data_IF_903196266069
#
_entry.id   IF_903196266069
#
_cell.length_a   1.000
_cell.length_b   1.000
_cell.length_c   1.000
_cell.angle_alpha   90.00
_cell.angle_beta   90.00
_cell.angle_gamma   90.00
#
_symmetry.space_group_name_H-M   'P 1'
#
loop_
_entity.id
_entity.type
_entity.pdbx_description
1 polymer ?
#
# COMPACT_ATOMS: atom_id res chain seq x y z
N UNK A 1 24.25 18.73 24.87
CA UNK A 1 24.68 17.13 24.66
C UNK A 1 23.14 16.82 24.23
N UNK A 2 22.67 16.59 23.71
CA UNK A 2 21.13 16.07 22.72
C UNK A 2 21.06 14.60 23.02
N UNK A 3 20.34 13.76 23.50
CA UNK A 3 19.81 12.63 23.61
C UNK A 3 19.09 12.75 22.39
N UNK A 4 19.96 11.82 21.49
CA UNK A 4 18.68 11.34 20.21
C UNK A 4 18.33 9.93 21.15
N UNK A 5 16.92 10.22 21.01
CA UNK A 5 15.87 9.05 21.05
C UNK A 5 16.27 8.19 19.81
N UNK A 6 16.87 7.37 19.70
CA UNK A 6 16.58 6.17 18.67
C UNK A 6 15.41 5.16 19.25
N UNK A 7 14.09 5.85 18.48
CA UNK A 7 12.93 4.76 18.12
C UNK A 7 13.40 3.62 17.80
N UNK A 8 13.60 2.77 18.10
CA UNK A 8 13.76 1.04 17.21
C UNK A 8 11.45 0.90 17.16
N UNK A 9 11.86 0.63 15.86
CA UNK A 9 10.60 0.17 15.23
C UNK A 9 11.06 -1.77 14.99
N UNK A 10 10.92 -1.91 16.47
CA UNK A 10 11.57 -3.63 16.51
C UNK A 10 9.94 -3.80 17.28
N UNK A 11 9.26 -5.12 16.58
CA UNK A 11 8.14 -5.53 17.73
C UNK A 11 6.86 -4.79 17.59
N UNK A 12 5.94 -4.59 16.37
CA UNK A 12 4.90 -4.52 16.33
C UNK A 12 4.11 -5.80 15.85
N UNK A 13 3.43 -6.97 16.95
CA UNK A 13 2.73 -8.00 16.70
C UNK A 13 1.97 -7.69 15.47
N UNK A 14 2.51 -9.05 14.84
CA UNK A 14 1.71 -9.01 13.20
C UNK A 14 0.32 -8.71 13.56
N UNK A 15 -0.81 -8.51 12.99
CA UNK A 15 -2.09 -8.18 12.68
C UNK A 15 -2.53 -9.50 12.77
N UNK A 16 -3.13 -9.77 13.34
CA UNK A 16 -3.93 -11.10 13.91
C UNK A 16 -5.17 -12.01 12.56
N UNK A 17 -4.58 -13.00 12.08
CA UNK A 17 -4.61 -13.85 10.70
C UNK A 17 -5.88 -13.10 10.38
N UNK A 18 -7.46 -13.36 11.09
CA UNK A 18 -8.46 -13.30 10.86
C UNK A 18 -9.49 -12.52 11.83
N UNK A 19 -9.77 -11.11 11.75
CA UNK A 19 -10.23 -10.28 12.61
C UNK A 19 -10.45 -8.97 12.08
N UNK A 20 -11.02 -8.50 12.81
CA UNK A 20 -11.52 -6.77 12.45
C UNK A 20 -9.91 -5.94 12.96
N UNK A 21 -9.70 -5.41 12.22
CA UNK A 21 -8.34 -4.50 12.61
C UNK A 21 -8.34 -4.22 14.31
N UNK A 22 -6.84 -4.44 14.70
CA UNK A 22 -6.58 -4.14 16.66
C UNK A 22 -6.81 -2.50 16.34
N UNK A 23 -7.62 -1.52 16.23
CA UNK A 23 -7.71 -0.18 16.31
C UNK A 23 -6.70 0.26 17.41
N UNK A 24 -6.23 0.01 18.65
CA UNK A 24 -5.57 0.47 19.48
C UNK A 24 -4.19 0.16 19.01
N UNK A 25 -3.58 -0.23 18.15
CA UNK A 25 -2.60 -0.31 17.54
C UNK A 25 -1.75 1.07 17.04
N UNK A 26 -0.55 1.85 17.03
CA UNK A 26 -0.08 2.78 16.62
C UNK A 26 -0.44 2.75 14.60
N UNK A 27 0.21 1.56 14.06
CA UNK A 27 -0.29 1.29 13.06
C UNK A 27 -1.71 1.58 12.34
N UNK A 28 -2.20 1.22 12.90
CA UNK A 28 -4.02 1.67 12.74
C UNK A 28 -4.26 3.00 12.79
N UNK A 29 -4.13 3.57 13.74
CA UNK A 29 -4.24 4.89 14.26
C UNK A 29 -3.11 5.87 13.24
N UNK A 30 -2.23 5.61 12.91
CA UNK A 30 -1.27 6.27 11.85
C UNK A 30 -1.90 6.09 10.45
N UNK A 31 -2.57 4.96 10.52
CA UNK A 31 -2.83 5.07 8.93
C UNK A 31 -4.54 5.99 8.38
N UNK A 32 -5.30 5.89 10.11
CA UNK A 32 -6.47 6.93 9.82
C UNK A 32 -5.68 8.03 9.60
N UNK A 33 -4.96 8.48 10.57
CA UNK A 33 -4.41 10.02 10.04
C UNK A 33 -4.22 10.33 9.07
N UNK A 34 -3.67 9.08 8.28
CA UNK A 34 -2.92 9.29 6.44
C UNK A 34 -3.86 9.28 5.67
N UNK A 35 -4.96 8.13 5.60
CA UNK A 35 -6.19 8.97 5.30
C UNK A 35 -7.20 9.91 5.33
N UNK A 36 -7.36 10.54 6.45
CA UNK A 36 -8.14 11.60 6.71
C UNK A 36 -7.38 12.99 5.99
N UNK A 37 -5.91 12.83 5.65
CA UNK A 37 -5.28 13.90 4.78
C UNK A 37 -5.74 13.54 3.71
N UNK A 38 -6.38 12.49 2.82
CA UNK A 38 -6.60 12.04 1.27
C UNK A 38 -7.88 12.98 1.01
N UNK A 39 -8.08 13.22 -0.45
CA UNK A 39 -9.52 13.60 -0.47
C UNK A 39 -10.60 12.32 -0.55
N UNK A 40 -11.57 12.72 -0.02
CA UNK A 40 -12.98 11.95 -0.14
C UNK A 40 -13.52 12.06 -1.41
N UNK A 41 -14.65 10.90 -1.46
CA UNK A 41 -14.78 10.55 -2.74
C UNK A 41 -13.93 10.68 -4.13
N UNK A 42 -13.21 10.02 -4.21
CA UNK A 42 -11.86 9.95 -4.80
C UNK A 42 -12.32 8.98 -5.75
N UNK A 43 -11.49 8.38 -6.44
CA UNK A 43 -10.94 7.64 -7.66
C UNK A 43 -9.77 7.33 -7.06
N UNK A 44 -9.76 6.19 -6.57
CA UNK A 44 -8.20 5.50 -6.05
C UNK A 44 -8.07 3.51 -5.93
N UNK A 45 -6.73 3.51 -5.73
CA UNK A 45 -5.96 2.23 -5.65
C UNK A 45 -5.52 1.81 -4.77
N UNK A 46 -5.83 0.42 -4.07
CA UNK A 46 -5.11 -0.05 -3.65
C UNK A 46 -4.46 -1.24 -3.93
N UNK A 47 -2.26 -1.23 -3.71
CA UNK A 47 -1.91 -2.13 -4.06
C UNK A 47 -1.60 -2.77 -3.22
N UNK A 48 -1.01 -4.46 -2.91
CA UNK A 48 -1.33 -5.28 -1.70
C UNK A 48 -2.76 -5.61 -1.22
N UNK A 49 -3.65 -6.27 -1.35
CA UNK A 49 -4.57 -6.05 -0.45
C UNK A 49 -4.84 -7.05 0.33
N UNK A 50 -3.93 -8.21 0.56
CA UNK A 50 -4.07 -9.41 1.54
C UNK A 50 -5.11 -9.64 1.91
N UNK A 51 -5.30 -9.25 3.30
CA UNK A 51 -6.79 -9.85 3.88
C UNK A 51 -7.69 -8.96 3.72
N UNK A 52 -7.71 -7.87 3.37
CA UNK A 52 -8.67 -6.53 2.85
C UNK A 52 -8.63 -5.62 4.48
N UNK A 53 -8.05 -5.97 5.42
CA UNK A 53 -8.21 -5.06 6.39
C UNK A 53 -8.12 -3.84 6.70
N UNK A 54 -7.03 -3.28 5.55
CA UNK A 54 -6.66 -1.61 5.14
C UNK A 54 -8.07 -1.61 4.30
N UNK A 55 -8.37 -2.31 3.41
CA UNK A 55 -9.62 -2.21 2.44
C UNK A 55 -10.30 -1.22 3.28
N UNK A 56 -10.89 -1.36 4.48
CA UNK A 56 -12.16 -1.52 5.05
C UNK A 56 -11.67 0.21 5.65
N UNK A 57 -10.79 0.52 6.28
CA UNK A 57 -10.46 1.74 6.67
C UNK A 57 -10.39 2.92 5.16
N UNK A 58 -9.92 2.43 4.31
CA UNK A 58 -10.09 3.14 2.92
C UNK A 58 -11.66 3.11 2.96
N UNK A 59 -11.86 2.25 2.98
CA UNK A 59 -14.09 2.73 2.76
C UNK A 59 -14.53 3.59 3.60
N UNK A 60 -13.85 3.51 4.53
CA UNK A 60 -14.77 4.08 6.16
C UNK A 60 -14.14 5.75 6.28
N UNK A 61 -13.18 5.64 6.15
CA UNK A 61 -12.24 7.03 6.23
C UNK A 61 -12.23 7.88 4.93
N UNK A 62 -12.42 7.72 3.24
CA UNK A 62 -12.64 8.57 2.41
C UNK A 62 -13.29 8.41 1.66
N UNK A 63 -14.35 7.46 2.11
CA UNK A 63 -15.85 7.48 1.31
C UNK A 63 -15.34 7.75 -0.50
N UNK A 64 -14.60 6.80 -0.73
CA UNK A 64 -14.35 6.56 -2.09
C UNK A 64 -15.28 6.89 -2.96
N UNK A 65 -15.26 7.46 -4.48
CA UNK A 65 -15.95 7.37 -5.24
C UNK A 65 -16.29 6.44 -6.56
N UNK A 66 -14.68 5.33 -6.36
CA UNK A 66 -13.85 4.55 -7.46
C UNK A 66 -13.07 3.75 -6.03
N UNK A 67 -12.63 2.61 -5.57
CA UNK A 67 -11.72 2.05 -4.88
C UNK A 67 -11.58 0.88 -5.87
N UNK A 68 -10.34 0.48 -6.87
CA UNK A 68 -9.41 -0.28 -7.49
C UNK A 68 -8.83 -1.14 -6.30
N UNK A 69 -8.88 -2.21 -5.95
CA UNK A 69 -8.38 -3.47 -4.91
C UNK A 69 -7.42 -4.27 -5.75
N UNK A 70 -5.72 -4.41 -6.13
CA UNK A 70 -4.96 -4.81 -6.89
C UNK A 70 -4.30 -5.72 -5.66
N UNK A 71 -4.33 -7.15 -6.45
CA UNK A 71 -3.50 -8.00 -5.52
C UNK A 71 -3.13 -9.02 -6.16
N UNK A 72 -2.16 -10.09 -6.61
CA UNK A 72 -1.97 -11.19 -7.57
C UNK A 72 -2.74 -11.99 -6.71
N UNK A 73 -2.61 -12.27 -5.46
CA UNK A 73 -3.10 -13.10 -4.87
C UNK A 73 -2.35 -14.46 -5.10
N UNK A 74 -3.30 -15.15 -5.20
CA UNK A 74 -2.18 -17.24 -5.67
C UNK A 74 -1.77 -17.00 -7.21
N UNK A 75 -1.89 -15.96 -7.98
CA UNK A 75 -1.09 -15.87 -9.23
C UNK A 75 0.09 -16.05 -9.35
N UNK A 76 1.11 -15.83 -8.17
CA UNK A 76 2.01 -15.95 -8.38
C UNK A 76 2.44 -16.98 -6.67
N UNK A 77 3.54 -17.62 -6.88
CA UNK A 77 4.04 -18.58 -6.27
C UNK A 77 4.59 -17.43 -5.13
N UNK A 78 4.56 -18.00 -4.09
CA UNK A 78 5.52 -17.40 -2.85
C UNK A 78 6.93 -17.46 -3.27
N UNK A 79 7.65 -16.38 -3.84
CA UNK A 79 9.19 -16.69 -3.51
C UNK A 79 10.11 -16.59 -2.77
N UNK A 80 11.43 -16.95 -2.39
CA UNK A 80 12.53 -17.17 -1.02
C UNK A 80 12.22 -15.94 -0.70
N UNK A 81 12.57 -14.83 -1.55
CA UNK A 81 12.35 -13.69 -1.11
C UNK A 81 11.13 -12.46 -0.73
N UNK A 82 10.24 -12.89 -1.32
CA UNK A 82 9.09 -12.21 -1.10
C UNK A 82 8.53 -12.01 0.28
N UNK A 83 7.78 -10.93 0.72
CA UNK A 83 7.58 -10.47 2.29
C UNK A 83 6.58 -12.04 2.55
N UNK A 84 5.71 -12.48 1.78
CA UNK A 84 4.82 -13.48 2.13
C UNK A 84 6.12 -14.98 2.55
N UNK A 85 7.14 -14.99 2.10
CA UNK A 85 7.96 -16.07 3.06
C UNK A 85 7.82 -15.99 4.17
N UNK A 86 7.73 -14.62 4.74
CA UNK A 86 7.32 -15.21 6.49
C UNK A 86 6.15 -15.84 6.94
N UNK A 87 5.44 -16.13 6.40
CA UNK A 87 4.28 -16.80 6.67
C UNK A 87 4.56 -18.25 5.84
N UNK A 88 4.12 -18.76 6.75
CA UNK A 88 4.87 -20.16 6.61
C UNK A 88 3.21 -20.84 6.42
N UNK A 89 2.26 -20.05 5.97
CA UNK A 89 0.67 -20.85 5.64
C UNK A 89 0.37 -20.17 4.19
N UNK A 90 1.17 -19.19 4.01
CA UNK A 90 1.07 -18.49 2.07
C UNK A 90 0.76 -20.03 1.08
N UNK A 91 0.38 -20.57 0.90
CA UNK A 91 0.59 -21.51 -0.07
C UNK A 91 -0.74 -21.36 -0.77
N UNK A 92 -0.66 -22.36 -1.82
CA UNK A 92 -1.80 -21.77 -3.16
C UNK A 92 -3.30 -21.43 -2.40
N UNK A 93 -3.46 -22.47 -1.73
CA UNK A 93 -4.86 -23.08 -1.33
C UNK A 93 -5.45 -21.80 -0.45
N UNK A 94 -4.72 -21.57 0.71
CA UNK A 94 -4.60 -20.33 1.40
C UNK A 94 -4.56 -18.71 0.41
N UNK A 95 -4.01 -18.81 -0.09
CA UNK A 95 -4.05 -17.53 -1.22
C UNK A 95 -5.30 -17.22 -2.18
N UNK A 96 -5.53 -18.32 -2.31
CA UNK A 96 -7.23 -18.51 -3.08
C UNK A 96 -8.18 -18.27 -2.19
N UNK A 97 -8.13 -18.54 -1.00
CA UNK A 97 -9.00 -18.37 0.25
C UNK A 97 -9.08 -17.09 0.60
N UNK A 98 -8.23 -17.01 0.64
CA UNK A 98 -7.58 -15.19 0.63
C UNK A 98 -9.02 -14.52 -0.68
N UNK A 99 -8.43 -14.40 -1.65
CA UNK A 99 -8.60 -14.11 -2.65
C UNK A 99 -10.60 -14.54 -2.59
N UNK A 100 -10.98 -15.57 -2.73
CA UNK A 100 -12.76 -15.21 -2.39
C UNK A 100 -13.15 -14.44 -1.03
N UNK A 101 -12.43 -14.63 -0.25
CA UNK A 101 -12.93 -13.42 0.55
C UNK A 101 -12.93 -12.28 0.44
N UNK A 102 -12.14 -11.87 -0.38
CA UNK A 102 -11.81 -10.22 -0.55
C UNK A 102 -13.13 -10.30 -1.22
N UNK A 103 -13.64 -11.01 -2.27
CA UNK A 103 -14.73 -11.12 -3.42
C UNK A 103 -16.06 -10.94 -2.41
N UNK A 104 -15.95 -12.12 -1.63
CA UNK A 104 -17.32 -12.34 -0.83
C UNK A 104 -17.50 -10.91 -0.05
N UNK A 105 -16.38 -9.99 0.44
CA UNK A 105 -16.41 -8.79 1.12
C UNK A 105 -16.92 -7.60 0.31
N UNK A 106 -16.52 -7.72 -0.99
CA UNK A 106 -16.33 -6.15 -0.93
C UNK A 106 -16.68 -6.27 -2.70
N UNK A 107 -17.16 -7.62 -3.77
CA UNK A 107 -17.42 -7.73 -4.84
C UNK A 107 -18.84 -7.67 -5.02
N UNK A 108 -19.61 -6.98 -3.77
CA UNK A 108 -21.00 -6.54 -3.60
C UNK A 108 -21.08 -4.71 -3.88
N UNK A 109 -20.11 -4.63 -3.52
CA UNK A 109 -20.38 -3.27 -3.45
C UNK A 109 -20.34 -2.06 -4.57
N UNK A 110 -20.49 -0.96 -5.22
CA UNK A 110 -20.28 -0.98 -6.66
C UNK A 110 -19.90 0.03 -6.62
N UNK A 111 -18.87 0.65 -5.43
CA UNK A 111 -17.86 1.36 -5.94
C UNK A 111 -16.85 0.83 -5.86
N UNK A 112 -16.40 -0.19 -5.64
CA UNK A 112 -14.95 -1.16 -5.21
C UNK A 112 -15.02 -2.29 -6.67
N UNK A 113 -13.69 -2.10 -7.06
CA UNK A 113 -13.29 -3.03 -8.11
C UNK A 113 -11.90 -3.66 -7.84
N UNK A 114 -12.44 -5.05 -7.89
CA UNK A 114 -11.37 -6.38 -7.61
C UNK A 114 -10.31 -6.72 -8.68
N UNK A 115 -9.18 -6.35 -8.63
CA UNK A 115 -8.24 -6.76 -10.08
C UNK A 115 -7.43 -7.98 -9.40
N UNK A 116 -7.67 -8.88 -9.81
CA UNK A 116 -6.56 -9.89 -9.51
C UNK A 116 -4.91 -9.96 -10.61
N UNK A 117 -4.35 -9.16 -9.60
CA UNK A 117 -3.52 -9.19 -11.03
C UNK A 117 -1.89 -8.61 -10.30
N UNK A 118 -0.51 -8.60 -10.99
CA UNK A 118 0.66 -7.54 -10.64
C UNK A 118 0.13 -6.09 -10.65
N UNK A 119 0.80 -5.09 -9.84
CA UNK A 119 0.14 -3.93 -9.54
C UNK A 119 0.95 -3.05 -11.28
N UNK A 120 1.79 -3.95 -11.66
CA UNK A 120 2.71 -2.99 -13.23
C UNK A 120 1.51 -2.96 -13.97
N UNK A 121 1.26 -4.42 -14.49
CA UNK A 121 0.38 -4.18 -16.01
C UNK A 121 -1.15 -4.24 -15.70
N UNK A 122 -1.56 -4.39 -14.38
CA UNK A 122 -2.64 -3.40 -13.77
C UNK A 122 -3.14 -1.82 -13.96
N UNK A 123 -2.31 -1.58 -14.00
CA UNK A 123 -1.78 0.30 -13.32
C UNK A 123 -1.83 0.50 -15.04
N UNK A 124 -1.26 -0.15 -15.41
CA UNK A 124 -0.20 -0.02 -17.15
C UNK A 124 -1.84 0.33 -17.97
N UNK A 125 -2.38 -0.67 -17.82
CA UNK A 125 -4.17 -0.77 -18.25
C UNK A 125 -5.09 0.52 -17.76
N UNK A 126 -5.05 1.25 -17.39
CA UNK A 126 -5.52 2.67 -16.92
C UNK A 126 -4.81 3.49 -17.67
N UNK A 127 -5.70 4.30 -17.71
CA UNK A 127 -5.64 5.71 -18.46
C UNK A 127 -4.28 6.75 -17.85
N UNK A 128 -3.57 7.37 -17.97
CA UNK A 128 -2.57 8.46 -17.18
C UNK A 128 -3.18 9.25 -16.86
N UNK A 129 -3.19 9.68 -15.22
CA UNK A 129 -3.72 11.00 -15.00
C UNK A 129 -5.18 10.60 -14.07
N UNK A 130 -5.58 9.54 -14.44
CA UNK A 130 -6.66 8.12 -13.54
C UNK A 130 -7.29 8.65 -12.35
N UNK A 131 -5.83 7.83 -11.67
CA UNK A 131 -6.37 8.05 -9.83
C UNK A 131 -5.86 9.20 -9.59
N UNK A 132 -6.51 9.69 -8.23
CA UNK A 132 -6.80 10.89 -7.63
C UNK A 132 -5.34 10.79 -6.34
N UNK A 133 -5.40 9.51 -5.93
CA UNK A 133 -4.60 8.73 -5.34
C UNK A 133 -4.32 7.46 -5.37
N UNK A 134 -2.83 6.39 -5.30
CA UNK A 134 -2.78 5.17 -5.20
C UNK A 134 -2.20 4.81 -4.13
N UNK A 135 -2.02 4.14 -3.14
CA UNK A 135 -1.69 3.42 -2.25
C UNK A 135 -0.94 2.26 -2.36
N UNK A 136 0.24 2.21 -1.75
CA UNK A 136 1.23 0.81 -1.76
C UNK A 136 1.45 0.43 -1.15
N UNK A 137 1.24 -0.72 -0.81
CA UNK A 137 1.36 -2.06 0.60
C UNK A 137 1.68 -3.40 -0.03
N UNK A 138 2.53 -2.93 -1.07
CA UNK A 138 2.54 -4.76 -2.32
C UNK A 138 4.29 -5.76 -1.74
N UNK A 139 5.09 -5.74 -2.28
CA UNK A 139 5.96 -5.99 -2.12
C UNK A 139 6.90 -4.99 -1.57
N UNK A 140 7.65 -5.10 -0.41
CA UNK A 140 8.52 -4.18 0.13
C UNK A 140 9.95 -4.75 -0.55
N UNK A 141 10.64 -4.76 -1.63
CA UNK A 141 11.65 -5.26 -2.12
C UNK A 141 11.86 -3.97 -3.24
N UNK A 142 12.94 -3.39 -2.92
CA UNK A 142 13.38 -1.65 -3.70
C UNK A 142 12.77 -1.73 -5.24
N UNK A 143 13.49 -3.16 -5.91
CA UNK A 143 12.79 -2.96 -7.28
C UNK A 143 11.52 -2.46 -7.50
N UNK A 144 10.50 -3.82 -6.72
CA UNK A 144 8.90 -3.51 -7.11
C UNK A 144 8.15 -2.39 -6.18
N UNK A 145 8.97 -1.94 -5.41
CA UNK A 145 8.33 -0.46 -4.73
C UNK A 145 8.62 0.89 -5.48
N UNK A 146 10.02 0.59 -6.22
CA UNK A 146 10.29 1.48 -7.28
C UNK A 146 9.10 1.84 -8.52
N UNK A 147 9.51 0.38 -9.06
CA UNK A 147 8.36 -0.01 -10.28
C UNK A 147 6.46 0.87 -9.53
N UNK A 148 6.07 -0.03 -8.70
CA UNK A 148 5.32 0.78 -8.14
C UNK A 148 4.75 1.95 -8.00
N UNK A 149 6.10 2.97 -7.51
CA UNK A 149 5.68 4.29 -7.29
C UNK A 149 5.88 4.52 -8.50
N UNK A 150 6.72 4.46 -9.57
CA UNK A 150 7.08 5.06 -10.73
C UNK A 150 5.91 5.09 -11.79
N UNK A 151 5.18 3.87 -11.89
CA UNK A 151 4.08 3.23 -12.46
C UNK A 151 2.42 4.59 -11.95
N UNK A 152 2.74 4.41 -10.91
CA UNK A 152 1.71 5.05 -10.02
C UNK A 152 1.57 6.80 -10.09
N UNK A 153 2.78 6.98 -10.29
CA UNK A 153 2.84 8.50 -10.49
C UNK A 153 2.34 9.21 -11.98
N UNK A 154 2.86 8.10 -13.33
CA UNK A 154 1.83 8.44 -14.16
C UNK A 154 0.01 8.19 -14.09
N UNK A 155 0.03 7.27 -13.69
CA UNK A 155 -1.35 7.21 -12.74
C UNK A 155 -2.14 8.14 -12.44
N UNK A 156 -1.60 8.34 -11.25
CA UNK A 156 -2.06 9.92 -10.30
C UNK A 156 -2.14 11.11 -11.45
N UNK A 157 -3.38 11.75 -10.98
CA UNK A 157 -3.38 13.62 -11.42
C UNK A 157 -2.61 14.07 -10.74
N UNK A 158 -2.09 15.44 -11.72
CA UNK A 158 -1.50 16.25 -11.36
C UNK A 158 -2.54 17.17 -10.50
N UNK A 159 -1.58 17.33 -8.75
CA UNK A 159 -2.56 17.64 -7.69
C UNK A 159 -3.35 16.03 -7.04
N UNK A 160 -2.41 15.23 -7.30
CA UNK A 160 -2.88 14.14 -6.93
C UNK A 160 -2.07 13.24 -5.83
N UNK A 161 -1.90 12.01 -5.02
CA UNK A 161 -1.05 11.54 -4.21
C UNK A 161 -0.69 10.34 -4.12
N UNK A 162 0.63 9.92 -4.27
CA UNK A 162 1.05 8.39 -3.73
C UNK A 162 1.22 8.29 -2.38
N UNK A 163 0.81 7.36 -2.14
CA UNK A 163 0.91 6.57 -0.45
C UNK A 163 1.65 5.61 -0.41
N UNK A 164 2.04 5.01 0.93
CA UNK A 164 2.23 3.91 0.70
C UNK A 164 2.55 3.42 2.70
N UNK A 165 3.13 2.20 2.86
CA UNK A 165 3.55 1.99 4.41
C UNK A 165 5.14 1.60 3.99
N UNK A 166 5.26 1.08 5.25
CA UNK A 166 6.56 0.12 5.31
C UNK A 166 8.16 1.40 5.30
N UNK A 167 7.48 1.97 5.50
CA UNK A 167 9.12 3.24 4.97
C UNK A 167 10.66 2.85 5.49
N UNK A 168 10.70 2.46 6.77
CA UNK A 168 11.42 1.87 7.98
C UNK A 168 11.67 0.65 7.69
N UNK A 169 11.11 -0.49 7.14
CA UNK A 169 10.82 -1.72 6.74
C UNK A 169 12.30 -2.03 5.95
N UNK A 170 13.12 -2.82 7.02
CA UNK A 170 14.47 -3.72 6.46
C UNK A 170 14.75 -5.10 6.19
N UNK A 171 15.18 -5.64 5.00
CA UNK A 171 15.70 -6.75 4.91
C UNK A 171 17.17 -6.77 4.51
N UNK A 172 18.23 -7.68 4.97
CA UNK A 172 19.35 -7.86 4.96
C UNK A 172 20.28 -6.83 5.08
N UNK A 173 19.42 -5.49 6.05
CA UNK A 173 20.34 -4.36 6.78
C UNK A 173 19.64 -2.94 5.40
N UNK A 174 19.36 -3.07 4.76
CA UNK A 174 18.67 -2.21 3.88
C UNK A 174 16.86 -1.62 4.27
N UNK A 175 16.89 -0.48 4.11
CA UNK A 175 15.51 0.37 4.07
C UNK A 175 14.83 0.56 3.00
N UNK A 176 14.74 -0.84 2.14
CA UNK A 176 14.38 -0.93 0.69
C UNK A 176 12.98 0.40 0.18
N UNK A 177 12.05 0.07 1.33
CA UNK A 177 11.31 1.23 0.82
C UNK A 177 11.52 2.46 0.75
N UNK A 178 12.27 2.88 2.23
CA UNK A 178 12.70 4.76 1.67
C UNK A 178 13.48 4.84 0.51
N UNK A 179 14.92 3.83 0.30
CA UNK A 179 15.56 3.85 -0.71
C UNK A 179 14.64 3.89 -2.21
N UNK A 180 13.79 3.00 -2.32
CA UNK A 180 13.23 3.20 -3.60
C UNK A 180 12.07 4.83 -3.80
N UNK A 181 11.71 5.68 -2.48
CA UNK A 181 11.17 6.39 -2.58
C UNK A 181 11.68 7.56 -2.41
N UNK A 182 12.76 7.49 -1.73
CA UNK A 182 14.18 8.79 -2.00
C UNK A 182 14.90 8.66 -3.32
N UNK A 183 14.86 7.54 -3.95
CA UNK A 183 15.33 7.58 -5.65
C UNK A 183 14.26 8.40 -6.52
N UNK A 184 12.88 8.14 -5.99
CA UNK A 184 12.00 8.67 -6.85
C UNK A 184 11.94 9.96 -6.69
N UNK A 185 12.09 10.51 -5.43
CA UNK A 185 11.97 11.93 -4.65
C UNK A 185 13.18 13.06 -5.68
N UNK A 186 14.61 11.87 -5.67
CA UNK A 186 15.89 12.79 -6.67
C UNK A 186 15.42 13.05 -7.96
N UNK A 187 14.74 11.67 -8.41
CA UNK A 187 14.63 11.75 -10.05
C UNK A 187 13.52 13.26 -10.44
N UNK A 188 12.42 13.33 -9.64
CA UNK A 188 11.41 14.17 -9.66
C UNK A 188 11.87 15.58 -9.66
N UNK A 189 12.54 15.88 -8.36
CA UNK A 189 12.86 17.16 -7.79
C UNK A 189 11.56 17.92 -7.74
N UNK A 190 11.40 19.39 -8.22
CA UNK A 190 10.37 20.41 -7.83
C UNK A 190 9.15 19.81 -8.38
N UNK A 191 8.72 18.39 -8.74
CA UNK A 191 7.64 17.89 -9.76
C UNK A 191 6.67 17.44 -8.87
N UNK A 192 7.28 16.90 -7.03
CA UNK A 192 7.12 16.76 -5.91
C UNK A 192 6.77 17.00 -4.60
N UNK A 193 5.88 17.05 -4.08
CA UNK A 193 6.34 17.30 -1.97
C UNK A 193 5.95 16.08 -1.78
N UNK A 194 7.18 15.79 -0.68
CA UNK A 194 6.90 14.87 0.19
C UNK A 194 6.60 15.47 1.85
N UNK A 195 5.81 14.12 2.31
CA UNK A 195 5.39 14.09 3.84
C UNK A 195 5.44 12.64 3.78
N UNK A 196 5.34 12.73 5.51
CA UNK A 196 5.34 11.23 6.21
C UNK A 196 4.56 11.43 7.73
N UNK A 197 3.88 10.70 7.69
CA UNK A 197 2.79 10.31 9.04
C UNK A 197 3.43 8.74 9.35
N UNK A 198 3.99 9.03 10.38
CA UNK A 198 4.85 7.88 10.57
C UNK A 198 5.43 7.36 10.06
N UNK A 199 5.29 5.31 10.10
CA UNK A 199 5.90 4.72 9.10
C UNK A 199 5.34 5.14 7.60
N UNK A 200 4.29 5.89 7.57
CA UNK A 200 3.63 5.71 5.96
C UNK A 200 4.52 7.09 5.08
N UNK A 201 4.84 6.84 3.73
CA UNK A 201 5.10 8.06 2.99
C UNK A 201 3.90 8.71 2.25
N UNK A 202 4.10 9.77 1.88
CA UNK A 202 2.71 10.77 1.02
C UNK A 202 3.53 11.34 -0.07
N UNK A 203 3.54 11.35 -1.68
CA UNK A 203 4.49 11.85 -2.28
C UNK A 203 3.19 13.06 -3.45
N UNK A 204 2.93 13.92 -2.96
CA UNK A 204 2.20 14.59 -3.86
C UNK A 204 2.66 14.84 -5.19
N UNK A 205 2.10 14.90 -6.03
CA UNK A 205 2.33 15.04 -7.72
C UNK A 205 2.08 16.77 -7.72
N UNK A 206 2.87 17.44 -7.98
CA UNK A 206 2.37 19.01 -8.43
C UNK A 206 2.33 19.72 -9.84
#
# INVERSE_FOLDING_TARGET
MSAQVQMTDEDEPEEAETGLPDMTTRRYQTRQKMLAMLPKNAICAEIGVWTGQFSIQILEVTEPAELTLIDPWDMISAQPDDNRSNDKHADADFMSGMYRSIVDLYGQLPNVRIVKGLSEPVLASYPNDYFDWVYIDGNHLYDFVLKDIQISFQKVKPGGVIVGDDLFWKKNGRQHVREAVFACLKAWGNKVRFEKVGAQFMIHKL
#
